data_IF_532073297401
#
_entry.id   IF_532073297401
#
_cell.length_a   1.000
_cell.length_b   1.000
_cell.length_c   1.000
_cell.angle_alpha   90.00
_cell.angle_beta   90.00
_cell.angle_gamma   90.00
#
_symmetry.space_group_name_H-M   'P 1'
#
loop_
_entity.id
_entity.type
_entity.pdbx_description
1 polymer ?
#
# COMPACT_ATOMS: atom_id res chain seq x y z
N UNK A 1 -11.10 6.72 -26.58
CA UNK A 1 -10.64 7.11 -25.00
C UNK A 1 -9.34 6.57 -24.49
N UNK A 2 -8.42 6.79 -24.34
CA UNK A 2 -7.08 6.25 -23.61
C UNK A 2 -7.28 6.13 -22.14
N UNK A 3 -7.13 4.69 -21.62
CA UNK A 3 -7.18 4.56 -20.31
C UNK A 3 -5.70 4.77 -19.42
N UNK A 4 -6.12 5.00 -18.69
CA UNK A 4 -4.63 5.46 -17.63
C UNK A 4 -4.69 4.30 -17.03
N UNK A 5 -2.88 4.25 -16.59
CA UNK A 5 -2.91 2.88 -15.54
C UNK A 5 -3.96 2.47 -14.49
N UNK A 6 -4.39 3.70 -14.12
CA UNK A 6 -5.14 3.00 -12.55
C UNK A 6 -6.56 2.69 -13.10
N UNK A 7 -7.09 3.12 -14.55
CA UNK A 7 -7.97 2.19 -15.32
C UNK A 7 -8.00 0.89 -15.52
N UNK A 8 -6.83 0.65 -15.91
CA UNK A 8 -6.51 -0.73 -16.83
C UNK A 8 -6.36 -1.69 -15.11
N UNK A 9 -5.52 -0.67 -13.83
CA UNK A 9 -5.74 -1.63 -12.91
C UNK A 9 -7.24 -2.03 -12.18
N UNK A 10 -7.98 -1.21 -12.68
CA UNK A 10 -9.36 -1.52 -12.04
C UNK A 10 -10.07 -2.59 -12.93
N UNK A 11 -9.74 -2.50 -14.06
CA UNK A 11 -10.50 -3.81 -14.92
C UNK A 11 -9.77 -4.72 -14.99
N UNK A 12 -8.87 -5.19 -14.24
CA UNK A 12 -7.94 -6.33 -14.28
C UNK A 12 -8.33 -6.73 -12.51
N UNK A 13 -8.25 -6.03 -11.93
CA UNK A 13 -9.31 -6.17 -10.19
C UNK A 13 -10.50 -6.57 -10.43
N UNK A 14 -11.25 -5.63 -11.47
CA UNK A 14 -12.78 -6.50 -11.74
C UNK A 14 -13.21 -7.43 -11.86
N UNK A 15 -11.90 -8.33 -13.12
CA UNK A 15 -12.23 -9.57 -13.23
C UNK A 15 -11.69 -10.70 -12.53
N UNK A 16 -10.13 -10.25 -11.44
CA UNK A 16 -9.90 -10.89 -10.38
C UNK A 16 -10.59 -10.34 -8.87
N UNK A 17 -11.40 -11.55 -8.71
CA UNK A 17 -12.03 -11.24 -7.47
C UNK A 17 -11.51 -11.32 -5.86
N UNK A 18 -10.01 -10.54 -6.00
CA UNK A 18 -9.30 -10.85 -5.01
C UNK A 18 -8.55 -10.38 -4.67
N UNK A 19 -8.32 -9.83 -3.45
CA UNK A 19 -6.95 -8.96 -3.28
C UNK A 19 -5.43 -9.25 -4.20
N UNK A 20 -4.42 -8.15 -4.64
CA UNK A 20 -3.38 -9.03 -5.43
C UNK A 20 -2.34 -7.64 -4.69
N UNK A 21 -1.13 -8.52 -4.76
CA UNK A 21 0.05 -7.55 -4.20
C UNK A 21 0.33 -6.80 -5.19
N UNK A 22 0.64 -5.35 -4.62
CA UNK A 22 1.26 -4.59 -5.64
C UNK A 22 1.62 -4.77 -6.92
N UNK A 23 2.89 -5.21 -6.97
CA UNK A 23 3.95 -5.44 -7.81
C UNK A 23 3.31 -6.08 -8.58
N UNK A 24 2.68 -7.08 -8.58
CA UNK A 24 2.40 -8.09 -9.31
C UNK A 24 0.85 -7.48 -10.18
N UNK A 25 -0.09 -6.54 -9.85
CA UNK A 25 -0.82 -5.92 -10.11
C UNK A 25 0.03 -5.21 -11.17
N UNK A 26 0.80 -4.19 -10.59
CA UNK A 26 1.76 -3.42 -11.46
C UNK A 26 2.58 -3.65 -12.72
N UNK A 27 2.62 -5.37 -12.60
CA UNK A 27 3.81 -6.21 -13.58
C UNK A 27 2.19 -6.53 -14.42
N UNK A 28 1.05 -6.92 -14.38
CA UNK A 28 -0.11 -7.21 -15.19
C UNK A 28 -0.90 -5.64 -15.94
N UNK A 29 -0.35 -4.79 -15.06
CA UNK A 29 -0.70 -3.06 -16.21
C UNK A 29 0.35 -3.59 -17.01
N UNK A 30 1.68 -3.31 -16.53
CA UNK A 30 2.60 -2.90 -17.70
C UNK A 30 2.67 -3.73 -19.04
N UNK A 31 2.14 -5.31 -18.69
CA UNK A 31 1.86 -6.09 -19.76
C UNK A 31 0.60 -5.66 -20.73
N UNK A 32 -0.31 -5.05 -20.07
CA UNK A 32 -1.52 -4.46 -20.69
C UNK A 32 -1.24 -3.28 -21.51
N UNK A 33 -0.39 -2.49 -21.16
CA UNK A 33 0.13 -1.28 -21.81
C UNK A 33 1.45 -1.21 -22.83
N UNK A 34 1.58 -2.53 -22.92
CA UNK A 34 2.86 -2.86 -23.37
C UNK A 34 4.03 -1.90 -23.30
N UNK A 35 4.53 -1.72 -21.87
CA UNK A 35 5.20 -0.73 -21.23
C UNK A 35 6.77 -1.72 -22.00
N UNK A 36 8.19 -0.76 -22.46
CA UNK A 36 9.35 -1.39 -22.29
C UNK A 36 9.59 -1.33 -20.37
N UNK A 37 10.95 -1.64 -20.00
CA UNK A 37 11.65 -2.11 -18.91
C UNK A 37 11.87 -0.45 -18.59
N UNK A 38 12.42 0.51 -19.35
CA UNK A 38 12.24 1.95 -19.06
C UNK A 38 11.38 2.69 -18.45
N UNK A 39 9.97 2.20 -19.47
CA UNK A 39 8.60 2.91 -19.41
C UNK A 39 8.40 2.47 -17.50
N UNK A 40 8.65 0.73 -17.41
CA UNK A 40 8.28 0.21 -15.82
C UNK A 40 8.53 1.27 -14.82
N UNK A 41 10.24 1.35 -15.23
CA UNK A 41 11.20 2.11 -14.24
C UNK A 41 10.36 3.48 -13.70
N UNK A 42 9.81 4.18 -14.70
CA UNK A 42 9.59 5.52 -15.01
C UNK A 42 8.53 6.02 -14.12
N UNK A 43 7.48 4.80 -14.30
CA UNK A 43 5.93 4.77 -14.24
C UNK A 43 5.84 4.34 -13.25
N UNK A 44 6.09 2.90 -12.06
CA UNK A 44 5.62 2.86 -11.20
C UNK A 44 5.53 3.53 -9.89
N UNK A 45 6.37 4.28 -9.58
CA UNK A 45 5.71 5.71 -8.64
C UNK A 45 5.03 5.90 -8.74
N UNK A 46 5.05 6.83 -9.97
CA UNK A 46 3.14 7.57 -10.45
C UNK A 46 2.11 6.65 -10.41
N UNK A 47 2.42 5.47 -10.53
CA UNK A 47 0.98 4.20 -10.45
C UNK A 47 0.98 4.08 -8.83
N UNK A 48 2.00 3.98 -8.15
CA UNK A 48 1.33 3.67 -7.13
C UNK A 48 0.61 4.56 -6.01
N UNK A 49 1.07 6.17 -6.99
CA UNK A 49 0.56 7.47 -6.08
C UNK A 49 -0.84 7.41 -6.46
N UNK A 50 -1.43 7.35 -7.80
CA UNK A 50 -2.81 7.50 -8.25
C UNK A 50 -3.45 6.19 -8.22
N UNK A 51 -3.34 4.91 -7.68
CA UNK A 51 -3.77 3.71 -7.31
C UNK A 51 -4.25 4.31 -5.40
N UNK A 52 -2.90 4.92 -5.12
CA UNK A 52 -3.14 5.09 -3.76
C UNK A 52 -4.21 6.46 -3.39
N UNK A 53 -4.26 7.13 -4.38
CA UNK A 53 -5.19 8.48 -4.15
C UNK A 53 -6.26 8.14 -5.19
N UNK A 54 -6.72 7.21 -5.55
CA UNK A 54 -7.91 6.38 -6.51
C UNK A 54 -9.15 5.77 -4.90
N UNK A 55 -10.27 6.48 -5.16
CA UNK A 55 -11.17 6.53 -4.28
C UNK A 55 -11.50 4.79 -4.26
N UNK A 56 -11.63 4.36 -5.58
CA UNK A 56 -12.10 2.90 -5.44
C UNK A 56 -11.14 1.54 -5.37
N UNK A 57 -9.97 2.37 -5.03
CA UNK A 57 -8.78 1.30 -4.34
C UNK A 57 -8.49 1.00 -2.63
N UNK A 58 -8.38 0.29 -2.34
CA UNK A 58 -8.19 -0.19 -1.00
C UNK A 58 -6.70 -1.03 -0.49
N UNK A 59 -5.92 -0.90 0.25
CA UNK A 59 -5.03 -1.34 0.95
C UNK A 59 -5.60 -2.04 2.03
N UNK A 60 -5.40 -3.43 1.66
CA UNK A 60 -6.17 -4.50 2.84
C UNK A 60 -4.58 -4.89 3.49
N UNK A 61 -3.51 -4.29 3.64
CA UNK A 61 -2.46 -5.02 4.29
C UNK A 61 -1.23 -5.53 3.93
N UNK A 62 -0.08 -5.50 3.74
CA UNK A 62 0.92 -6.29 3.04
C UNK A 62 0.90 -6.29 1.93
N UNK A 63 0.59 -4.40 1.96
CA UNK A 63 0.51 -4.13 0.17
C UNK A 63 -0.34 -5.05 -0.20
N UNK A 64 -1.17 -5.61 -0.62
CA UNK A 64 -2.52 -5.86 -1.07
C UNK A 64 -3.41 -5.07 -1.79
N UNK A 65 -3.50 -4.86 -2.48
CA UNK A 65 -4.93 -3.80 -3.35
C UNK A 65 -5.91 -4.57 -3.94
N UNK A 66 -7.25 -4.55 -3.15
CA UNK A 66 -8.54 -4.44 -4.11
C UNK A 66 -9.52 -3.42 -4.03
N UNK A 67 -10.41 -4.01 -4.29
CA UNK A 67 -11.77 -2.64 -4.96
C UNK A 67 -12.73 -2.52 -3.61
N UNK A 68 -12.71 -0.94 -3.62
CA UNK A 68 -13.19 -0.60 -2.42
C UNK A 68 -14.29 -1.16 -1.86
N UNK A 69 -15.97 -1.11 -3.22
CA UNK A 69 -16.64 -1.91 -3.21
C UNK A 69 -17.00 -3.21 -2.72
N UNK A 70 -15.93 -4.21 -2.66
CA UNK A 70 -15.79 -5.44 -1.77
C UNK A 70 -15.66 -5.42 -0.35
N UNK A 71 -15.29 -4.14 0.34
CA UNK A 71 -15.14 -4.18 1.41
C UNK A 71 -15.97 -3.32 2.18
N UNK A 72 -16.62 -3.80 3.13
CA UNK A 72 -17.92 -2.75 4.24
C UNK A 72 -17.07 -1.33 4.78
N UNK A 73 -17.53 -0.42 5.13
CA UNK A 73 -16.92 0.65 5.62
C UNK A 73 -16.19 0.13 7.24
N UNK A 74 -16.47 -0.71 7.92
CA UNK A 74 -15.96 -0.82 9.18
C UNK A 74 -14.50 -1.66 9.10
N UNK A 75 -14.35 -2.48 7.59
CA UNK A 75 -12.95 -2.95 7.43
C UNK A 75 -11.48 -1.87 7.30
N UNK A 76 -12.41 -1.06 6.64
CA UNK A 76 -11.36 0.03 5.64
C UNK A 76 -11.33 1.47 6.56
N UNK A 77 -12.06 1.77 7.09
CA UNK A 77 -11.50 2.85 7.90
C UNK A 77 -11.50 2.34 9.62
N UNK A 78 -10.03 3.36 9.85
CA UNK A 78 -9.66 2.93 11.29
C UNK A 78 -10.15 4.10 11.86
N UNK A 79 -11.10 4.24 13.24
CA UNK A 79 -11.65 4.59 14.07
C UNK A 79 -10.60 5.72 14.50
N UNK A 80 -10.60 6.70 14.07
CA UNK A 80 -9.47 7.60 14.52
C UNK A 80 -9.62 8.00 16.50
N UNK A 81 -11.04 7.80 16.86
CA UNK A 81 -10.81 7.93 18.12
C UNK A 81 -10.25 6.71 19.17
N UNK A 82 -9.99 5.59 18.68
CA UNK A 82 -9.59 4.53 19.14
C UNK A 82 -8.36 4.22 19.12
N UNK A 83 -7.56 5.77 18.16
CA UNK A 83 -5.82 5.98 18.04
C UNK A 83 -5.73 7.32 18.77
N UNK A 84 -6.52 7.91 19.29
CA UNK A 84 -6.29 8.94 20.83
C UNK A 84 -5.42 8.45 22.04
N UNK A 85 -4.43 8.67 21.95
CA UNK A 85 -3.30 8.47 22.87
C UNK A 85 -4.23 9.71 24.31
N UNK A 86 -4.66 8.95 25.10
CA UNK A 86 -4.94 9.88 26.07
C UNK A 86 -3.77 10.92 26.44
N UNK A 87 -3.64 11.58 26.44
CA UNK A 87 -2.31 12.77 26.79
C UNK A 87 -2.06 12.53 28.49
N UNK A 88 -3.29 12.06 28.89
CA UNK A 88 -2.95 12.13 30.75
C UNK A 88 -2.40 10.88 30.85
N UNK A 89 -2.16 9.62 30.38
CA UNK A 89 -1.22 8.55 30.23
C UNK A 89 0.39 8.58 30.23
N UNK A 90 0.40 8.92 31.50
CA UNK A 90 1.98 9.40 31.71
C UNK A 90 2.83 8.09 32.22
N UNK A 91 4.30 8.06 31.52
CA UNK A 91 5.31 7.19 31.73
C UNK A 91 4.72 5.29 31.83
N UNK A 92 5.50 4.77 30.42
CA UNK A 92 5.94 3.61 30.90
C UNK A 92 7.00 3.77 29.30
N UNK A 93 7.47 4.26 28.60
CA UNK A 93 8.87 4.27 27.72
C UNK A 93 9.81 3.47 28.06
N UNK A 94 10.17 2.23 28.44
CA UNK A 94 11.08 1.40 28.49
C UNK A 94 11.95 1.75 27.33
N UNK A 95 12.93 2.61 28.17
CA UNK A 95 14.37 3.07 27.41
C UNK A 95 15.06 1.79 27.21
N UNK A 96 15.23 0.61 26.11
CA UNK A 96 15.55 -0.09 25.52
C UNK A 96 17.44 0.16 26.07
N UNK A 97 18.03 -0.11 26.54
CA UNK A 97 19.48 0.45 26.83
C UNK A 97 20.23 -0.35 26.76
N UNK A 98 20.24 -0.62 25.13
CA UNK A 98 21.29 -1.89 24.23
C UNK A 98 22.54 -1.27 23.48
N UNK A 99 23.34 -0.61 24.89
CA UNK A 99 24.61 -0.23 24.47
C UNK A 99 25.71 -0.85 25.44
N UNK A 100 25.85 -1.79 25.27
CA UNK A 100 27.11 -2.76 26.19
C UNK A 100 28.23 -2.66 24.42
N UNK A 101 28.48 -1.71 24.73
CA UNK A 101 30.04 -1.65 23.46
C UNK A 101 30.42 -2.85 24.21
N UNK A 102 30.73 -3.77 23.46
CA UNK A 102 31.73 -4.60 23.89
C UNK A 102 33.11 -4.19 23.03
N UNK A 103 33.97 -3.71 23.64
CA UNK A 103 35.39 -3.00 23.41
C UNK A 103 35.85 -4.04 23.86
N UNK A 104 36.52 -5.34 22.19
CA UNK A 104 37.68 -5.84 22.94
C UNK A 104 38.08 -6.66 21.42
N UNK A 105 39.48 -6.54 21.24
CA UNK A 105 40.33 -6.79 19.71
C UNK A 105 39.97 -6.19 18.28
N UNK A 106 41.03 -5.33 17.97
CA UNK A 106 41.96 -5.56 17.20
C UNK A 106 43.22 -4.41 17.93
#
# INVERSE_FOLDING_TARGET
MKKSMVDVAYDLMSTKKKAIVFLKLWEEVCQVMAFTKQQEEDNIAQFYSDLSLDDRFVNVGENKWDLRERHTYHEVVVDTEEILIDEEADDDYEEDDAAKAGDEEF
#
